data_IF_178305754041
#
_entry.id   IF_178305754041
#
_cell.length_a   1.000
_cell.length_b   1.000
_cell.length_c   1.000
_cell.angle_alpha   90.00
_cell.angle_beta   90.00
_cell.angle_gamma   90.00
#
_symmetry.space_group_name_H-M   'P 1'
#
loop_
_entity.id
_entity.type
_entity.pdbx_description
1 polymer ?
#
# COMPACT_ATOMS: atom_id res chain seq x y z
N UNK A 1 4.99 -18.71 0.72
CA UNK A 1 4.17 -18.92 2.26
C UNK A 1 3.09 -17.70 2.73
N UNK A 2 2.95 -16.54 1.43
CA UNK A 2 2.76 -15.59 1.84
C UNK A 2 1.13 -15.97 1.96
N UNK A 3 0.93 -16.26 0.41
CA UNK A 3 -0.59 -16.78 -0.13
C UNK A 3 -1.27 -17.63 0.89
N UNK A 4 -0.37 -18.44 1.84
CA UNK A 4 -1.51 -19.29 3.03
C UNK A 4 -1.43 -18.17 4.08
N UNK A 5 -0.84 -17.60 4.90
CA UNK A 5 -0.93 -16.51 5.26
C UNK A 5 -2.54 -15.82 4.93
N UNK A 6 -1.95 -14.99 3.74
CA UNK A 6 -3.08 -13.81 3.72
C UNK A 6 -4.48 -15.16 3.43
N UNK A 7 -4.72 -16.33 2.89
CA UNK A 7 -5.94 -16.87 2.81
C UNK A 7 -5.93 -17.36 3.89
N UNK A 8 -5.27 -18.23 5.25
CA UNK A 8 -6.04 -17.91 6.67
C UNK A 8 -6.37 -16.86 7.00
N UNK A 9 -5.95 -15.53 7.31
CA UNK A 9 -6.43 -14.36 7.77
C UNK A 9 -7.46 -13.84 7.38
N UNK A 10 -8.05 -14.40 5.77
CA UNK A 10 -9.33 -14.07 5.21
C UNK A 10 -10.34 -15.20 5.56
N UNK A 11 -10.07 -16.33 5.81
CA UNK A 11 -10.77 -17.24 6.15
C UNK A 11 -11.08 -16.82 7.93
N UNK A 12 -10.66 -16.60 8.87
CA UNK A 12 -10.76 -16.24 10.71
C UNK A 12 -11.66 -14.73 10.21
N UNK A 13 -11.62 -14.51 9.33
CA UNK A 13 -12.63 -13.17 9.02
C UNK A 13 -11.84 -11.28 9.63
N UNK A 14 -10.50 -12.30 9.78
CA UNK A 14 -9.48 -10.73 10.56
C UNK A 14 -9.19 -9.65 10.00
N UNK A 15 -9.05 -9.72 8.17
CA UNK A 15 -9.16 -9.32 7.31
C UNK A 15 -10.30 -8.03 7.39
N UNK A 16 -11.84 -9.17 7.24
CA UNK A 16 -12.96 -7.93 7.48
C UNK A 16 -13.01 -7.62 8.84
N UNK A 17 -12.76 -7.66 9.59
CA UNK A 17 -12.56 -7.18 11.27
C UNK A 17 -11.77 -6.18 11.33
N UNK A 18 -10.43 -5.98 10.89
CA UNK A 18 -9.62 -4.60 10.52
C UNK A 18 -10.24 -4.03 9.42
N UNK A 19 -10.86 -4.12 8.48
CA UNK A 19 -11.21 -3.46 7.12
C UNK A 19 -12.29 -2.79 7.31
N UNK A 20 -13.51 -3.45 8.63
CA UNK A 20 -14.63 -2.33 8.86
C UNK A 20 -14.23 -1.52 10.08
N UNK A 21 -13.14 -1.81 10.81
CA UNK A 21 -13.10 -0.82 12.10
C UNK A 21 -11.94 0.03 11.44
N UNK A 22 -11.18 0.18 10.09
CA UNK A 22 -10.87 1.16 9.47
C UNK A 22 -11.43 1.94 8.40
N UNK A 23 -12.68 1.23 8.29
CA UNK A 23 -13.86 1.92 7.39
C UNK A 23 -14.52 2.63 8.31
N UNK A 24 -15.02 2.23 9.49
CA UNK A 24 -15.09 3.34 10.34
C UNK A 24 -14.70 5.08 10.76
N UNK A 25 -13.28 4.54 10.91
CA UNK A 25 -12.21 5.51 10.79
C UNK A 25 -12.39 6.92 9.91
N UNK A 26 -12.80 5.93 8.09
CA UNK A 26 -12.29 6.24 6.83
C UNK A 26 -13.62 7.19 6.49
N UNK A 27 -14.68 7.73 7.03
CA UNK A 27 -15.71 8.41 6.32
C UNK A 27 -15.32 9.27 4.99
N UNK A 28 -14.48 9.59 4.37
CA UNK A 28 -13.95 10.25 3.26
C UNK A 28 -13.22 9.81 2.43
N UNK A 29 -12.86 10.09 1.27
CA UNK A 29 -12.97 9.43 -0.15
C UNK A 29 -10.90 9.64 0.36
N UNK A 30 -10.32 10.55 0.18
CA UNK A 30 -9.08 10.61 1.43
C UNK A 30 -8.48 9.89 2.37
N UNK A 31 -9.67 9.40 3.07
CA UNK A 31 -9.10 8.84 4.36
C UNK A 31 -8.82 7.21 4.06
N UNK A 32 -9.86 6.27 2.89
CA UNK A 32 -9.59 5.52 1.95
C UNK A 32 -8.16 5.38 1.79
N UNK A 33 -7.82 6.42 0.94
CA UNK A 33 -6.48 6.28 0.31
C UNK A 33 -5.39 6.50 1.31
N UNK A 34 -5.32 7.40 1.98
CA UNK A 34 -4.34 7.16 3.56
C UNK A 34 -4.46 6.34 4.22
N UNK A 35 -5.44 5.66 4.56
CA UNK A 35 -5.50 4.30 5.57
C UNK A 35 -4.26 3.38 4.51
N UNK A 36 -4.91 2.59 3.41
CA UNK A 36 -4.38 2.31 2.37
C UNK A 36 -2.52 2.69 2.19
N UNK A 37 -2.14 3.66 2.18
CA UNK A 37 -0.55 4.04 1.41
C UNK A 37 -0.26 3.83 3.21
N UNK A 38 -0.59 4.25 4.44
CA UNK A 38 -0.26 3.57 6.08
C UNK A 38 -0.23 2.25 6.04
N UNK A 39 -1.13 1.59 5.42
CA UNK A 39 -1.39 0.26 5.81
C UNK A 39 -0.39 -0.59 4.90
N UNK A 40 0.00 -0.49 3.81
CA UNK A 40 1.19 -0.31 2.77
C UNK A 40 2.46 0.16 3.34
N UNK A 41 2.81 0.72 3.66
CA UNK A 41 3.84 1.41 4.33
C UNK A 41 4.27 0.78 5.82
N UNK A 42 2.98 0.17 6.75
CA UNK A 42 3.45 -0.50 7.91
C UNK A 42 3.73 -1.85 7.58
N UNK A 43 2.81 -2.39 6.50
CA UNK A 43 3.39 -3.75 6.13
C UNK A 43 4.52 -3.79 5.62
N UNK A 44 5.30 -2.94 4.78
CA UNK A 44 6.35 -2.84 4.32
C UNK A 44 8.05 -2.80 5.52
N UNK A 45 7.28 -2.01 6.43
CA UNK A 45 7.90 -1.76 7.38
C UNK A 45 8.43 -2.89 8.38
N UNK A 46 7.25 -3.97 8.48
CA UNK A 46 6.77 -5.17 9.38
C UNK A 46 7.54 -6.34 8.92
N UNK A 47 7.43 -6.35 7.55
CA UNK A 47 7.55 -7.51 6.43
C UNK A 47 8.44 -7.07 5.62
N UNK A 48 9.54 -8.08 5.44
CA UNK A 48 10.55 -8.34 4.71
C UNK A 48 10.64 -8.56 3.22
N UNK A 49 9.15 -8.41 2.63
CA UNK A 49 8.57 -8.77 1.51
C UNK A 49 7.92 -8.46 1.06
N UNK A 50 7.99 -7.81 -0.40
CA UNK A 50 7.01 -6.77 -1.32
C UNK A 50 5.91 -7.51 -1.49
N UNK A 51 5.92 -8.58 -1.70
CA UNK A 51 4.73 -9.00 -2.24
C UNK A 51 2.91 -9.17 -0.86
N UNK A 52 3.66 -9.03 0.07
CA UNK A 52 3.22 -9.23 1.20
C UNK A 52 2.35 -7.89 1.40
N UNK A 53 3.30 -6.70 1.14
CA UNK A 53 3.11 -5.12 1.45
C UNK A 53 1.82 -4.74 0.07
N UNK A 54 1.39 -5.46 -1.05
CA UNK A 54 0.83 -5.26 -1.72
C UNK A 54 -0.70 -6.58 -1.70
N UNK A 55 -0.39 -7.76 -1.10
CA UNK A 55 -1.38 -8.61 -1.44
C UNK A 55 -2.49 -8.65 -0.13
N UNK A 56 -1.92 -8.17 1.52
CA UNK A 56 -2.25 -7.84 2.27
C UNK A 56 -3.54 -6.50 2.52
N UNK A 57 -2.94 -5.59 2.36
CA UNK A 57 -3.48 -4.12 1.79
C UNK A 57 -4.47 -4.57 0.65
N UNK A 58 -4.25 -4.81 -0.27
CA UNK A 58 -5.07 -5.15 -1.76
C UNK A 58 -6.48 -5.75 -0.92
N UNK A 59 -6.36 -6.52 -0.48
CA UNK A 59 -7.90 -7.72 0.39
C UNK A 59 -8.28 -6.97 0.86
N UNK A 60 -7.54 -6.22 2.00
CA UNK A 60 -8.69 -5.75 2.97
C UNK A 60 -9.14 -4.72 2.22
N UNK A 61 -8.57 -3.39 1.67
CA UNK A 61 -9.07 -2.46 0.94
C UNK A 61 -10.19 -2.59 0.00
N UNK A 62 -9.81 -3.96 -0.50
CA UNK A 62 -10.93 -4.24 -2.11
C UNK A 62 -12.04 -3.85 -1.86
N UNK A 63 -12.62 -4.45 -1.19
CA UNK A 63 -14.48 -3.72 0.12
C UNK A 63 -14.71 -2.77 0.05
N UNK A 64 -14.04 -1.88 0.81
CA UNK A 64 -13.79 -0.47 1.19
C UNK A 64 -13.97 0.94 0.20
N UNK A 65 -13.05 0.01 -1.11
CA UNK A 65 -13.27 1.14 -2.08
C UNK A 65 -14.30 0.97 -2.94
N UNK A 66 -15.12 -0.73 -3.03
CA UNK A 66 -16.83 -1.03 -3.78
C UNK A 66 -17.28 -0.23 -3.05
N UNK A 67 -17.57 -0.43 -1.68
CA UNK A 67 -18.51 -0.01 -0.60
C UNK A 67 -18.91 1.50 -0.78
N UNK A 68 -17.45 2.26 -1.27
CA UNK A 68 -17.48 3.94 -1.49
C UNK A 68 -17.76 3.74 -3.07
N UNK A 69 -17.94 2.89 -3.62
CA UNK A 69 -17.95 3.78 -5.53
C UNK A 69 -16.72 4.05 -6.08
N UNK A 70 -15.50 3.59 -5.53
CA UNK A 70 -14.53 3.72 -6.20
C UNK A 70 -14.25 2.70 -7.11
N UNK A 71 -13.72 2.78 -8.46
CA UNK A 71 -13.08 2.23 -9.48
C UNK A 71 -12.05 0.96 -8.63
N UNK A 72 -11.68 -0.15 -9.20
CA UNK A 72 -10.99 -0.84 -8.07
C UNK A 72 -9.45 -0.79 -9.08
N UNK A 73 -9.16 0.03 -10.20
CA UNK A 73 -8.27 0.95 -10.60
C UNK A 73 -7.43 1.80 -9.90
N UNK A 74 -8.04 2.53 -9.19
CA UNK A 74 -7.50 3.23 -7.88
C UNK A 74 -6.62 2.74 -6.73
N UNK A 75 -7.72 1.39 -6.33
CA UNK A 75 -6.90 0.88 -5.39
C UNK A 75 -5.36 -0.10 -6.04
N UNK A 76 -5.33 -0.45 -7.07
CA UNK A 76 -4.82 -1.23 -7.59
C UNK A 76 -3.46 -0.08 -7.94
N UNK A 77 -3.77 1.19 -8.10
CA UNK A 77 -2.61 2.29 -8.27
C UNK A 77 -2.08 2.63 -7.09
N UNK A 78 -2.78 2.96 -6.07
CA UNK A 78 -2.36 3.03 -4.73
C UNK A 78 -1.56 1.99 -4.00
N UNK A 79 -2.07 0.67 -4.45
CA UNK A 79 -0.76 -0.27 -4.02
C UNK A 79 0.53 -0.19 -4.66
N UNK A 80 0.59 -0.13 -5.94
CA UNK A 80 2.11 0.53 -6.37
C UNK A 80 3.11 1.71 -6.27
N UNK A 81 1.76 2.44 -6.09
CA UNK A 81 2.42 3.49 -5.78
C UNK A 81 2.79 3.62 -3.85
N UNK A 82 2.75 2.84 -3.21
CA UNK A 82 2.82 2.94 -1.86
C UNK A 82 3.09 1.87 -1.33
N UNK A 83 2.75 0.29 -1.67
CA UNK A 83 3.52 -1.23 -1.50
C UNK A 83 5.07 -1.37 -2.32
N UNK A 84 4.85 -0.71 -3.65
CA UNK A 84 6.02 -1.61 -4.65
C UNK A 84 7.12 -0.53 -4.70
N UNK A 85 6.41 0.43 -4.36
CA UNK A 85 7.93 1.95 -4.58
C UNK A 85 9.31 1.82 -3.04
N UNK A 86 7.88 1.86 -1.93
CA UNK A 86 8.54 1.78 -0.67
C UNK A 86 9.59 0.81 -0.27
N UNK A 87 9.22 -0.21 -0.85
CA UNK A 87 9.90 -1.51 -0.43
C UNK A 87 11.29 -1.67 -0.48
N UNK A 88 11.64 -0.80 -1.59
CA UNK A 88 13.36 -0.50 -1.68
C UNK A 88 13.98 0.75 -0.94
N UNK A 89 13.12 1.60 -0.14
CA UNK A 89 13.62 2.54 0.54
C UNK A 89 13.55 1.91 2.02
N UNK A 90 13.72 0.16 2.06
CA UNK A 90 13.98 -0.55 3.35
C UNK A 90 15.09 -1.24 3.33
N UNK A 91 16.09 -1.20 4.54
CA UNK A 91 17.11 -1.84 4.34
C UNK A 91 16.89 -3.51 4.56
N UNK A 92 16.38 -4.02 5.54
CA UNK A 92 15.82 -4.99 5.50
C UNK A 92 14.83 -5.54 4.92
N UNK A 93 14.09 -5.09 3.72
CA UNK A 93 13.18 -5.68 2.63
C UNK A 93 14.60 -6.28 1.57
N UNK A 94 13.78 -7.36 0.75
CA UNK A 94 14.44 -8.10 -0.02
C UNK A 94 15.28 -7.09 -0.96
N UNK A 95 14.18 -6.04 -1.41
CA UNK A 95 14.50 -5.04 -2.17
C UNK A 95 15.04 -4.34 -2.00
N UNK A 96 15.63 -3.14 -1.06
CA UNK A 96 15.98 -2.37 -0.17
C UNK A 96 17.46 -3.13 0.09
N UNK A 97 17.79 -4.66 0.33
CA UNK A 97 19.02 -5.33 0.93
C UNK A 97 19.76 -5.35 -0.51
N UNK A 98 18.85 -6.11 -2.00
CA UNK A 98 19.49 -6.03 -3.06
C UNK A 98 20.07 -5.19 -3.84
N UNK A 99 19.61 -4.07 -3.65
CA UNK A 99 19.59 -2.70 -4.26
C UNK A 99 21.06 -2.18 -3.31
N UNK A 100 21.22 -2.34 -2.24
CA UNK A 100 21.98 -2.06 -1.31
C UNK A 100 23.34 -2.91 -1.96
N UNK A 101 23.30 -3.85 -2.06
CA UNK A 101 24.47 -4.79 -2.19
C UNK A 101 24.81 -5.13 -4.19
N UNK A 102 24.29 -4.76 -4.77
CA UNK A 102 24.57 -4.45 -6.27
C UNK A 102 25.37 -2.85 -6.05
N UNK A 103 24.65 -2.05 -5.57
CA UNK A 103 25.43 -0.51 -6.21
C UNK A 103 26.48 -0.19 -4.48
N UNK A 104 26.42 -1.51 -3.85
CA UNK A 104 27.66 -1.11 -2.91
C UNK A 104 27.96 -0.17 -1.67
N UNK A 105 26.46 0.59 -1.67
CA UNK A 105 26.13 1.59 -1.03
C UNK A 105 25.03 1.33 -0.33
N UNK A 106 24.79 1.64 0.92
CA UNK A 106 23.75 1.53 2.21
C UNK A 106 22.30 2.23 1.31
N UNK A 107 21.16 1.93 2.05
CA UNK A 107 19.94 2.41 1.77
C UNK A 107 19.91 3.59 2.15
N UNK A 108 20.96 4.11 3.27
CA UNK A 108 20.44 5.64 3.45
C UNK A 108 21.26 6.12 2.24
N UNK A 109 22.11 6.02 1.93
CA UNK A 109 23.35 6.62 0.68
C UNK A 109 22.26 7.32 -0.30
N UNK A 110 21.54 5.78 -0.68
CA UNK A 110 20.91 5.94 -2.22
C UNK A 110 19.22 6.34 -2.22
N UNK A 111 18.49 6.87 -0.48
CA UNK A 111 17.79 7.12 0.09
C UNK A 111 17.25 7.89 -0.77
N UNK A 112 18.19 9.29 -0.67
CA UNK A 112 17.83 11.18 -1.40
C UNK A 112 17.44 10.90 -2.50
N UNK A 113 18.46 10.19 -3.50
CA UNK A 113 18.46 10.08 -5.02
C UNK A 113 16.99 8.98 -5.43
N UNK A 114 16.86 8.60 -4.56
CA UNK A 114 15.31 7.85 -5.02
C UNK A 114 14.10 8.68 -4.71
N UNK A 115 14.38 9.63 -5.32
CA UNK A 115 13.27 10.58 -5.66
C UNK A 115 11.88 10.12 -5.83
N UNK A 116 11.45 9.29 -6.73
CA UNK A 116 10.37 8.68 -6.83
C UNK A 116 9.83 7.57 -5.74
N UNK A 117 10.63 6.92 -4.81
CA UNK A 117 9.92 5.74 -4.38
C UNK A 117 9.68 6.49 -3.14
N UNK A 118 10.20 7.81 -2.51
CA UNK A 118 9.62 8.32 -1.18
C UNK A 118 8.29 9.62 -2.06
N UNK A 119 8.60 10.04 -2.68
CA UNK A 119 7.74 11.11 -3.72
C UNK A 119 6.01 10.80 -4.13
N UNK A 120 6.59 9.32 -4.39
CA UNK A 120 4.85 8.38 -5.06
C UNK A 120 3.92 8.57 -3.94
N UNK A 121 3.92 8.18 -2.81
CA UNK A 121 3.09 7.44 -1.72
C UNK A 121 2.07 9.22 -1.59
N UNK A 122 3.50 10.33 -1.37
CA UNK A 122 2.83 11.28 -1.00
C UNK A 122 2.32 12.26 -2.33
N UNK A 123 2.29 11.98 -3.33
CA UNK A 123 1.73 12.21 -4.67
C UNK A 123 0.43 11.58 -5.12
N UNK A 124 0.11 10.40 -4.59
CA UNK A 124 -1.27 9.99 -4.20
C UNK A 124 -1.85 10.07 -3.40
N UNK A 125 -1.66 10.56 -2.47
CA UNK A 125 -2.34 11.36 -1.14
C UNK A 125 -2.90 12.72 -1.49
N UNK A 126 -1.83 13.34 -2.39
CA UNK A 126 -2.23 14.89 -2.99
C UNK A 126 -3.49 14.69 -4.07
N UNK A 127 -3.23 13.38 -4.87
CA UNK A 127 -4.53 13.28 -6.15
C UNK A 127 -5.57 13.02 -5.41
N UNK A 128 -5.37 11.51 -3.72
CA UNK A 128 -6.86 11.87 -3.26
C UNK A 128 -7.14 12.80 -2.53
N UNK A 129 -6.40 13.97 -2.15
CA UNK A 129 -6.58 14.95 -1.29
C UNK A 129 -7.47 16.00 -2.18
N UNK A 130 -6.84 16.40 -3.91
CA UNK A 130 -7.60 17.25 -4.45
C UNK A 130 -8.67 16.37 -5.35
N UNK A 131 -9.02 15.19 -4.92
CA UNK A 131 -9.90 14.48 -5.90
C UNK A 131 -9.92 14.24 -7.36
N UNK A 132 -8.60 14.55 -7.86
CA UNK A 132 -8.48 14.50 -9.01
C UNK A 132 -8.17 13.45 -9.85
N UNK A 133 -8.93 13.13 -10.81
CA UNK A 133 -8.93 11.72 -11.63
C UNK A 133 -9.47 10.45 -11.11
N UNK A 134 -10.38 10.74 -9.72
CA UNK A 134 -10.57 9.35 -9.09
C UNK A 134 -11.82 8.77 -10.17
N UNK A 135 -11.48 7.70 -10.52
CA UNK A 135 -12.51 6.52 -11.10
C UNK A 135 -13.79 6.02 -10.30
N UNK A 136 -15.00 7.07 -11.13
CA UNK A 136 -16.00 6.07 -9.80
C UNK A 136 -16.23 4.34 -10.82
N UNK A 137 -17.01 3.82 -9.91
CA UNK A 137 -17.89 2.90 -10.23
C UNK A 137 -19.15 3.09 -10.96
N UNK A 138 -19.05 3.50 -12.56
CA UNK A 138 -20.59 3.66 -12.79
C UNK A 138 -21.16 2.02 -13.44
N UNK A 139 -22.40 1.95 -12.54
CA UNK A 139 -23.78 1.65 -12.12
C UNK A 139 -24.24 1.74 -13.58
#
# INVERSE_FOLDING_TARGET
CAMVCGGVMESIGALKKISSSLLELGKSTFSIFASTVGSCFAVNLTASDQYLSIVIPGKMFSKAYEDKGLAPENLSRTLEDSGTVTSALIPWNTCGAYQSGILGVSVADYFIYAIFNWLSPFMTLLIAAFNIKIKKLNK
#
